data_IF_081025657424
#
_entry.id   IF_081025657424
#
_cell.length_a   1.000
_cell.length_b   1.000
_cell.length_c   1.000
_cell.angle_alpha   90.00
_cell.angle_beta   90.00
_cell.angle_gamma   90.00
#
_symmetry.space_group_name_H-M   'P 1'
#
loop_
_entity.id
_entity.type
_entity.pdbx_description
1 polymer ?
#
# COMPACT_ATOMS: atom_id res chain seq x y z
N UNK A 1 -52.87 11.17 8.71
CA UNK A 1 -52.78 11.05 7.08
C UNK A 1 -52.72 12.37 7.05
N UNK A 2 -51.15 12.63 6.24
CA UNK A 2 -50.36 12.14 5.10
C UNK A 2 -49.26 11.38 5.42
N UNK A 3 -48.92 10.02 4.73
CA UNK A 3 -47.68 9.28 5.16
C UNK A 3 -46.42 9.12 3.83
N UNK A 4 -46.93 9.86 3.01
CA UNK A 4 -45.80 10.06 2.25
C UNK A 4 -45.13 10.83 2.11
N UNK A 5 -44.22 11.83 2.89
CA UNK A 5 -43.28 12.40 2.86
C UNK A 5 -42.13 12.33 3.06
N UNK A 6 -42.15 11.10 4.36
CA UNK A 6 -40.92 10.92 5.24
C UNK A 6 -40.04 9.55 4.25
N UNK A 7 -40.60 8.77 3.47
CA UNK A 7 -40.15 7.65 2.70
C UNK A 7 -39.13 8.42 1.69
N UNK A 8 -39.37 9.42 1.09
CA UNK A 8 -38.63 10.13 -0.13
C UNK A 8 -37.35 11.33 0.72
N UNK A 9 -37.92 11.35 1.88
CA UNK A 9 -36.36 12.47 2.42
C UNK A 9 -35.47 11.59 3.67
N UNK A 10 -35.47 10.17 3.83
CA UNK A 10 -34.75 8.90 4.04
C UNK A 10 -33.61 8.71 2.83
N UNK A 11 -34.40 8.64 2.05
CA UNK A 11 -33.04 8.10 1.08
C UNK A 11 -32.05 9.28 1.11
N UNK A 12 -32.54 10.86 0.65
CA UNK A 12 -31.97 11.75 0.23
C UNK A 12 -31.50 12.30 1.64
N UNK A 13 -31.31 11.89 2.14
CA UNK A 13 -30.74 12.07 3.85
C UNK A 13 -29.62 11.43 3.81
N UNK A 14 -29.75 10.08 3.68
CA UNK A 14 -28.54 8.74 3.67
C UNK A 14 -27.65 8.85 2.53
N UNK A 15 -27.63 10.06 1.34
CA UNK A 15 -26.41 10.84 0.59
C UNK A 15 -25.59 11.49 0.74
N UNK A 16 -25.25 11.85 2.21
CA UNK A 16 -24.74 13.46 2.31
C UNK A 16 -23.52 12.51 3.85
N UNK A 17 -22.99 11.35 3.53
CA UNK A 17 -22.21 11.17 4.18
C UNK A 17 -20.63 11.85 3.71
N UNK A 18 -20.75 12.82 4.15
CA UNK A 18 -19.02 13.62 4.17
C UNK A 18 -17.99 13.47 4.77
N UNK A 19 -16.77 13.28 4.30
CA UNK A 19 -15.66 12.63 4.92
C UNK A 19 -14.31 14.10 4.44
N UNK A 20 -13.26 14.46 5.46
CA UNK A 20 -12.27 15.03 5.51
C UNK A 20 -11.35 14.42 4.01
N UNK A 21 -11.14 14.68 3.11
CA UNK A 21 -9.91 13.88 2.43
C UNK A 21 -8.85 14.00 2.83
N UNK A 22 -8.38 12.72 2.67
CA UNK A 22 -6.94 12.43 4.03
C UNK A 22 -5.82 13.44 2.85
N UNK A 23 -5.80 13.55 2.10
CA UNK A 23 -4.47 14.47 0.95
C UNK A 23 -4.85 15.61 1.38
N UNK A 24 -6.48 16.67 1.24
CA UNK A 24 -6.25 18.23 1.40
C UNK A 24 -6.89 18.36 2.58
N UNK A 25 -7.53 17.52 3.03
CA UNK A 25 -8.25 18.53 4.36
C UNK A 25 -9.58 19.04 3.70
N UNK A 26 -9.70 18.58 2.41
CA UNK A 26 -11.14 19.38 1.96
C UNK A 26 -12.68 18.13 2.29
N UNK A 27 -13.85 19.30 2.43
CA UNK A 27 -14.98 18.25 2.72
C UNK A 27 -15.46 17.11 1.56
N UNK A 28 -15.20 16.23 1.41
CA UNK A 28 -15.95 15.08 0.42
C UNK A 28 -16.66 14.63 0.41
N UNK A 29 -17.92 14.82 -0.36
CA UNK A 29 -18.92 13.09 -0.20
C UNK A 29 -18.36 12.06 -0.84
N UNK A 30 -19.20 11.20 0.27
CA UNK A 30 -18.51 9.84 0.08
C UNK A 30 -19.14 9.34 -1.62
N UNK A 31 -18.61 8.48 -2.14
CA UNK A 31 -18.86 7.80 -3.64
C UNK A 31 -18.22 9.02 -4.90
N UNK A 32 -17.65 9.95 -4.51
CA UNK A 32 -17.16 11.45 -5.32
C UNK A 32 -15.50 11.11 -5.14
N UNK A 33 -14.73 11.36 -5.85
CA UNK A 33 -13.17 12.18 -5.92
C UNK A 33 -13.30 13.15 -5.70
N UNK A 34 -12.10 13.53 -4.69
CA UNK A 34 -11.79 14.71 -4.07
C UNK A 34 -12.15 15.88 -5.18
N UNK A 35 -12.70 16.76 -5.17
CA UNK A 35 -12.57 18.14 -5.95
C UNK A 35 -11.76 18.63 -6.27
N UNK A 36 -10.61 19.04 -4.87
CA UNK A 36 -9.70 19.05 -5.13
C UNK A 36 -7.73 18.40 -5.19
N UNK A 37 -7.82 17.34 -4.69
CA UNK A 37 -6.96 16.79 -5.39
C UNK A 37 -7.03 14.98 -5.99
N UNK A 38 -8.00 15.11 -6.35
CA UNK A 38 -8.69 13.66 -6.81
C UNK A 38 -8.37 13.35 -8.39
N UNK A 39 -8.45 11.81 -8.74
CA UNK A 39 -7.86 11.64 -10.28
C UNK A 39 -8.98 12.42 -11.12
N UNK A 40 -9.89 13.30 -11.12
CA UNK A 40 -10.56 14.07 -12.28
C UNK A 40 -10.24 15.43 -12.38
N UNK A 41 -8.93 15.50 -11.58
CA UNK A 41 -8.50 17.06 -12.70
C UNK A 41 -7.54 16.12 -13.43
N UNK A 42 -7.76 16.76 -14.70
CA UNK A 42 -6.44 17.24 -15.52
C UNK A 42 -5.17 18.11 -14.46
N UNK A 43 -4.44 17.40 -14.50
CA UNK A 43 -3.33 17.92 -13.89
C UNK A 43 -3.12 19.05 -14.83
N UNK A 44 -3.19 20.70 -14.04
CA UNK A 44 -2.79 21.32 -15.60
C UNK A 44 -1.32 20.92 -15.51
N UNK A 45 -1.00 20.72 -17.10
CA UNK A 45 0.52 20.73 -17.79
C UNK A 45 1.17 20.46 -16.71
N UNK A 46 2.02 20.02 -15.72
CA UNK A 46 3.07 20.12 -15.29
C UNK A 46 3.97 21.06 -15.80
N UNK A 47 4.01 22.59 -15.29
CA UNK A 47 5.24 23.24 -15.70
C UNK A 47 6.33 22.01 -14.98
N UNK A 48 7.11 21.55 -15.87
CA UNK A 48 8.29 21.03 -15.31
C UNK A 48 9.38 21.61 -14.39
N UNK A 49 9.16 23.06 -14.39
CA UNK A 49 10.28 24.20 -13.88
C UNK A 49 9.10 24.61 -12.63
N UNK A 50 8.28 24.62 -12.15
CA UNK A 50 7.39 24.66 -11.08
C UNK A 50 7.54 23.66 -9.61
N UNK A 51 8.61 23.35 -9.05
CA UNK A 51 8.23 22.75 -8.12
C UNK A 51 7.20 23.21 -7.19
N UNK A 52 6.10 22.62 -7.62
CA UNK A 52 4.69 22.49 -6.99
C UNK A 52 5.03 22.09 -5.41
N UNK A 53 4.90 22.78 -4.47
CA UNK A 53 5.61 22.50 -2.92
C UNK A 53 4.72 21.29 -2.53
N UNK A 54 4.97 20.57 -2.27
CA UNK A 54 4.22 19.08 -1.86
C UNK A 54 3.57 19.58 -0.88
N UNK A 55 1.93 20.05 -0.86
CA UNK A 55 0.99 20.41 0.25
C UNK A 55 1.22 19.36 1.36
N UNK A 56 2.07 19.49 2.76
CA UNK A 56 1.75 18.68 4.26
C UNK A 56 0.45 17.98 4.42
N UNK A 57 0.71 16.69 4.13
CA UNK A 57 -0.69 15.98 4.35
C UNK A 57 -1.43 16.27 5.05
N UNK A 58 -2.53 16.42 6.26
CA UNK A 58 -3.45 16.63 7.39
C UNK A 58 -2.74 15.63 8.52
N UNK A 59 -2.26 14.93 8.29
CA UNK A 59 -1.54 13.21 9.16
C UNK A 59 -0.19 13.61 8.96
N UNK A 60 0.84 14.47 8.01
CA UNK A 60 2.23 14.30 8.11
C UNK A 60 2.53 15.22 9.47
N UNK A 61 2.53 15.04 10.10
CA UNK A 61 3.12 15.21 11.79
C UNK A 61 4.79 16.12 11.43
N UNK A 62 5.21 17.28 11.77
CA UNK A 62 6.37 17.52 11.71
C UNK A 62 6.97 16.58 12.62
N UNK A 63 8.49 16.35 11.55
CA UNK A 63 9.39 15.67 12.41
C UNK A 63 9.77 16.01 14.01
N UNK A 64 9.68 17.38 14.35
CA UNK A 64 10.10 18.29 15.92
C UNK A 64 8.69 17.07 16.86
N UNK A 65 7.38 16.79 16.01
CA UNK A 65 6.46 16.54 17.17
C UNK A 65 6.32 15.24 17.23
N UNK A 66 7.12 14.22 17.00
CA UNK A 66 6.53 12.70 16.74
C UNK A 66 6.43 12.05 18.04
N UNK A 67 7.10 13.02 19.35
CA UNK A 67 6.34 12.69 20.31
C UNK A 67 6.96 11.09 20.68
N UNK A 68 7.76 10.33 20.15
CA UNK A 68 8.61 9.51 20.06
C UNK A 68 10.05 10.33 20.62
N UNK A 69 10.15 9.68 22.12
CA UNK A 69 11.87 10.24 22.53
C UNK A 69 12.62 8.89 21.99
N UNK A 70 12.99 8.89 20.51
CA UNK A 70 13.38 8.39 19.89
C UNK A 70 14.93 9.23 19.78
N UNK A 71 15.80 8.69 20.03
CA UNK A 71 16.99 9.16 19.83
C UNK A 71 17.28 9.59 18.54
N UNK A 72 17.66 10.74 18.11
CA UNK A 72 18.23 11.60 16.86
C UNK A 72 19.09 10.73 16.06
N UNK A 73 19.46 9.37 16.33
CA UNK A 73 20.28 8.28 16.06
C UNK A 73 19.60 7.33 14.95
N UNK A 74 20.39 7.22 14.02
CA UNK A 74 19.43 6.21 13.06
C UNK A 74 19.52 5.06 13.19
N UNK A 75 18.37 4.76 13.13
CA UNK A 75 17.85 3.21 13.47
C UNK A 75 18.58 2.16 12.78
N UNK A 76 19.11 1.05 13.46
CA UNK A 76 19.97 0.15 12.86
C UNK A 76 19.15 -0.89 13.21
N UNK A 77 18.95 -1.09 12.48
CA UNK A 77 17.86 -2.31 11.95
C UNK A 77 18.77 -3.54 12.14
N UNK A 78 19.97 -3.51 11.87
CA UNK A 78 20.76 -4.87 11.61
C UNK A 78 21.09 -4.80 13.47
N UNK A 79 21.21 -4.09 14.33
CA UNK A 79 21.64 -4.20 15.48
C UNK A 79 20.29 -4.59 16.58
N UNK A 80 19.00 -3.79 16.15
CA UNK A 80 17.62 -4.41 16.77
C UNK A 80 17.05 -5.78 16.25
N UNK A 81 17.78 -6.07 14.99
CA UNK A 81 16.86 -7.71 14.56
C UNK A 81 18.47 -8.84 15.53
N UNK A 82 19.22 -8.51 15.63
CA UNK A 82 20.15 -9.13 15.97
C UNK A 82 20.10 -9.11 17.76
N UNK A 83 19.62 -8.33 17.93
CA UNK A 83 19.17 -7.99 19.52
C UNK A 83 17.66 -8.64 20.04
N UNK A 84 16.97 -8.17 19.06
CA UNK A 84 15.41 -8.83 19.54
C UNK A 84 14.88 -10.56 19.28
N UNK A 85 15.99 -10.72 18.11
CA UNK A 85 15.40 -12.03 17.22
C UNK A 85 16.61 -12.80 17.53
N UNK A 86 17.50 -12.57 18.53
CA UNK A 86 18.96 -13.09 17.84
C UNK A 86 19.69 -13.87 17.13
N UNK A 87 21.33 -13.13 17.05
CA UNK A 87 21.93 -14.17 15.60
C UNK A 87 21.37 -15.67 15.37
N UNK A 88 20.82 -15.24 13.79
CA UNK A 88 20.85 -16.51 13.42
C UNK A 88 19.37 -16.95 12.62
N UNK A 89 18.35 -15.34 13.24
CA UNK A 89 16.98 -15.46 12.26
C UNK A 89 16.73 -14.68 11.60
N UNK A 90 17.91 -13.75 10.86
CA UNK A 90 18.05 -12.75 9.78
C UNK A 90 18.44 -13.55 8.75
N UNK A 91 17.14 -14.31 7.72
CA UNK A 91 17.97 -14.90 6.25
C UNK A 91 18.84 -15.53 7.05
N UNK A 92 18.35 -17.14 7.57
CA UNK A 92 19.25 -18.23 6.43
C UNK A 92 18.17 -18.05 5.33
N UNK A 93 19.56 -17.43 4.24
CA UNK A 93 18.86 -17.86 3.01
C UNK A 93 18.29 -19.19 2.86
N UNK A 94 17.29 -19.54 2.57
CA UNK A 94 17.04 -20.73 1.89
C UNK A 94 17.25 -21.24 1.14
N UNK A 95 18.62 -21.79 1.27
CA UNK A 95 19.58 -22.32 0.25
C UNK A 95 19.26 -23.59 -0.08
N UNK A 96 18.50 -23.68 -1.38
CA UNK A 96 17.64 -24.80 -1.60
C UNK A 96 18.51 -26.13 -1.87
N UNK A 97 18.28 -26.88 -0.69
CA UNK A 97 19.10 -28.17 -0.55
C UNK A 97 19.87 -28.60 -1.96
N UNK A 98 20.84 -29.58 -1.74
CA UNK A 98 20.90 -29.70 -3.42
C UNK A 98 20.03 -30.95 -3.31
N UNK A 99 19.35 -31.59 -3.04
CA UNK A 99 18.56 -32.59 -3.04
C UNK A 99 17.22 -32.53 -4.02
N UNK A 100 16.55 -30.89 -3.79
CA UNK A 100 15.89 -30.83 -4.98
C UNK A 100 15.96 -30.19 -5.95
N UNK A 101 17.71 -29.54 -6.56
CA UNK A 101 18.33 -29.21 -7.71
C UNK A 101 18.16 -30.99 -7.89
N UNK A 102 18.61 -32.16 -7.50
CA UNK A 102 18.48 -33.12 -8.41
C UNK A 102 16.82 -33.53 -8.38
N UNK A 103 15.95 -33.65 -7.67
CA UNK A 103 14.84 -33.29 -8.19
C UNK A 103 14.43 -32.80 -9.27
N UNK A 104 14.47 -31.75 -9.62
CA UNK A 104 14.71 -31.03 -10.72
C UNK A 104 14.88 -31.31 -11.54
N UNK A 105 16.36 -31.53 -11.72
CA UNK A 105 17.24 -32.02 -12.65
C UNK A 105 16.28 -33.59 -13.22
N UNK A 106 15.70 -34.55 -12.62
CA UNK A 106 15.29 -35.74 -12.73
C UNK A 106 13.42 -35.34 -13.58
N UNK A 107 12.88 -34.38 -12.80
CA UNK A 107 11.87 -34.02 -12.81
C UNK A 107 11.46 -33.57 -14.62
N UNK A 108 12.96 -32.44 -15.08
CA UNK A 108 13.29 -32.34 -16.30
C UNK A 108 13.22 -33.29 -16.90
N UNK A 109 14.33 -34.02 -16.72
CA UNK A 109 14.70 -35.13 -17.56
C UNK A 109 13.43 -36.27 -17.92
N UNK A 110 12.78 -36.75 -16.79
CA UNK A 110 11.26 -37.40 -17.40
C UNK A 110 10.21 -36.74 -18.21
N UNK A 111 10.38 -34.88 -18.19
CA UNK A 111 9.40 -34.59 -18.92
C UNK A 111 9.87 -34.78 -20.42
N UNK A 112 11.10 -34.52 -21.03
CA UNK A 112 12.09 -34.07 -22.21
C UNK A 112 11.62 -35.82 -22.69
N UNK A 113 11.76 -36.80 -22.05
CA UNK A 113 11.70 -38.06 -22.10
C UNK A 113 10.21 -37.99 -22.74
N UNK A 114 9.31 -38.11 -21.94
CA UNK A 114 8.04 -38.25 -22.56
C UNK A 114 7.90 -37.51 -23.73
N UNK A 115 7.65 -36.38 -23.61
CA UNK A 115 7.73 -35.42 -24.84
C UNK A 115 8.63 -35.74 -26.24
N UNK A 116 9.99 -36.42 -26.11
CA UNK A 116 11.06 -36.35 -27.23
C UNK A 116 10.55 -38.05 -27.56
N UNK A 117 10.17 -38.71 -26.66
CA UNK A 117 9.74 -40.13 -27.08
C UNK A 117 8.04 -40.30 -27.36
N UNK A 118 7.61 -39.23 -27.60
CA UNK A 118 6.70 -39.21 -28.31
C UNK A 118 5.18 -39.74 -27.51
N UNK A 119 5.33 -39.83 -26.34
CA UNK A 119 4.18 -40.96 -25.23
C UNK A 119 3.39 -39.11 -24.82
N UNK A 120 2.96 -38.78 -26.25
CA UNK A 120 1.65 -37.89 -25.99
C UNK A 120 0.76 -37.83 -27.16
#
# INVERSE_FOLDING_TARGET
>A
MPAGRAESVCVLLMSSDRYLCPTCGDEVSVGMACPGCGPGRKSRKRKKDVQTPVRQRSWEQDEACDGLDLPDEEFDYDDFVAREFGPGTMSRATGVKWYWWVTAVVLTAILVVLTAGGLW
#
